data_IF_400378079938
#
_entry.id   IF_400378079938
#
_cell.length_a   1.000
_cell.length_b   1.000
_cell.length_c   1.000
_cell.angle_alpha   90.00
_cell.angle_beta   90.00
_cell.angle_gamma   90.00
#
_symmetry.space_group_name_H-M   'P 1'
#
loop_
_entity.id
_entity.type
_entity.pdbx_description
1 polymer ?
#
# COMPACT_ATOMS: atom_id res chain seq x y z
N UNK A 1 8.85 4.58 17.44
CA UNK A 1 8.18 3.19 17.00
C UNK A 1 9.21 2.50 17.10
N UNK A 2 9.74 2.49 18.01
CA UNK A 2 11.03 1.26 18.33
C UNK A 2 10.15 -0.15 18.27
N UNK A 3 9.30 -0.13 18.97
CA UNK A 3 8.20 -1.66 19.57
C UNK A 3 7.43 -1.95 18.02
N UNK A 4 7.45 -1.00 16.86
CA UNK A 4 6.49 -1.87 16.16
C UNK A 4 7.31 -1.82 15.13
N UNK A 5 6.76 -3.24 14.03
CA UNK A 5 7.10 -3.91 12.64
C UNK A 5 6.15 -3.51 11.95
N UNK A 6 6.40 -3.21 10.55
CA UNK A 6 5.80 -3.26 9.55
C UNK A 6 6.23 -4.53 8.54
N UNK A 7 5.31 -5.10 7.85
CA UNK A 7 5.11 -6.34 7.15
C UNK A 7 4.58 -5.68 5.57
N UNK A 8 5.01 -5.60 4.39
CA UNK A 8 4.43 -5.49 2.94
C UNK A 8 4.34 -6.31 2.64
N UNK A 9 2.94 -6.07 1.97
CA UNK A 9 2.15 -7.81 0.95
C UNK A 9 2.70 -7.30 0.12
N UNK A 10 3.37 -8.14 -0.93
CA UNK A 10 4.03 -8.16 -2.28
C UNK A 10 3.65 -8.93 -2.72
N UNK A 11 2.82 -9.75 -2.58
CA UNK A 11 2.98 -11.38 -2.85
C UNK A 11 2.00 -11.20 -4.09
N UNK A 12 1.08 -10.67 -4.82
CA UNK A 12 0.08 -11.35 -5.56
C UNK A 12 0.50 -11.32 -7.16
N UNK A 13 0.18 -11.87 -7.75
CA UNK A 13 0.32 -12.44 -9.24
C UNK A 13 0.24 -11.73 -9.82
N UNK A 14 -0.86 -10.00 -9.76
CA UNK A 14 -0.79 -8.79 -10.35
C UNK A 14 -1.34 -9.29 -12.39
N UNK A 15 -2.41 -10.07 -12.14
CA UNK A 15 -2.55 -10.70 -13.61
C UNK A 15 -3.34 -9.34 -14.20
N UNK A 16 -3.88 -8.75 -13.77
CA UNK A 16 -4.65 -7.75 -13.88
C UNK A 16 -3.68 -6.27 -14.35
N UNK A 17 -2.74 -6.00 -14.08
CA UNK A 17 -1.58 -5.54 -14.31
C UNK A 17 -0.24 -6.09 -15.81
N UNK A 18 -0.97 -7.25 -16.85
CA UNK A 18 -0.03 -7.52 -17.36
C UNK A 18 0.03 -7.03 -18.94
N UNK A 19 0.36 -6.46 -19.54
CA UNK A 19 2.01 -6.97 -19.18
C UNK A 19 2.82 -6.32 -17.77
N UNK A 20 2.65 -5.22 -17.94
CA UNK A 20 3.45 -4.83 -16.68
C UNK A 20 4.37 -6.05 -15.77
N UNK A 21 3.20 -6.62 -15.41
CA UNK A 21 3.65 -7.91 -14.57
C UNK A 21 4.29 -9.01 -15.12
N UNK A 22 4.63 -9.36 -16.18
CA UNK A 22 5.21 -10.58 -16.63
C UNK A 22 6.31 -10.41 -16.65
N UNK A 23 7.23 -9.80 -16.30
CA UNK A 23 9.13 -10.02 -15.81
C UNK A 23 8.76 -9.53 -14.09
N UNK A 24 8.23 -9.12 -13.80
CA UNK A 24 8.37 -8.42 -11.86
C UNK A 24 6.89 -8.66 -11.30
N UNK A 25 7.60 -8.67 -9.90
CA UNK A 25 5.95 -8.84 -8.83
C UNK A 25 5.53 -7.68 -9.28
N UNK A 26 4.35 -7.17 -8.92
CA UNK A 26 3.44 -5.92 -8.88
C UNK A 26 3.68 -4.85 -8.34
N UNK A 27 4.48 -5.23 -6.72
CA UNK A 27 5.18 -3.93 -6.18
C UNK A 27 6.26 -3.25 -6.89
N UNK A 28 6.95 -4.22 -7.80
CA UNK A 28 8.19 -4.29 -8.39
C UNK A 28 7.77 -3.23 -9.86
N UNK A 29 6.47 -2.56 -10.06
CA UNK A 29 6.02 -2.03 -11.40
C UNK A 29 6.48 -0.36 -11.57
N UNK A 30 7.39 0.33 -12.15
CA UNK A 30 7.80 1.60 -12.09
C UNK A 30 6.61 2.31 -11.59
N UNK A 31 6.79 3.55 -11.48
CA UNK A 31 6.22 4.37 -11.13
C UNK A 31 6.75 5.95 -11.15
N UNK A 32 5.77 7.34 -11.60
CA UNK A 32 6.62 8.22 -11.87
C UNK A 32 7.61 8.21 -12.37
N UNK A 33 8.26 7.73 -13.50
CA UNK A 33 9.36 7.51 -14.46
C UNK A 33 10.45 6.94 -13.35
N UNK A 34 10.85 6.96 -12.32
CA UNK A 34 11.92 6.85 -11.78
C UNK A 34 11.57 5.71 -10.24
N UNK A 35 10.44 5.90 -9.79
CA UNK A 35 10.34 4.94 -8.58
C UNK A 35 9.31 3.73 -8.64
N UNK A 36 9.43 2.95 -7.67
CA UNK A 36 8.44 1.75 -8.00
C UNK A 36 6.76 1.58 -6.41
N UNK A 37 6.29 0.81 -7.19
CA UNK A 37 5.17 0.96 -5.81
C UNK A 37 5.61 0.92 -4.71
N UNK A 38 6.47 -0.18 -4.61
CA UNK A 38 7.11 -0.45 -3.24
C UNK A 38 7.68 0.32 -2.47
N UNK A 39 8.39 1.25 -3.11
CA UNK A 39 8.86 2.67 -2.55
C UNK A 39 7.83 3.81 -1.45
N UNK A 40 6.78 3.30 -2.47
CA UNK A 40 5.30 4.34 -1.30
C UNK A 40 5.75 4.01 0.31
N UNK A 41 4.87 2.65 0.10
CA UNK A 41 4.51 1.92 1.51
C UNK A 41 6.25 2.14 2.30
N UNK A 42 7.42 1.60 2.24
CA UNK A 42 8.62 1.71 2.37
C UNK A 42 9.23 3.07 2.79
N UNK A 43 8.96 4.21 2.11
CA UNK A 43 9.20 5.53 2.56
C UNK A 43 8.38 5.88 3.59
N UNK A 44 6.80 5.38 3.75
CA UNK A 44 6.36 6.41 4.57
C UNK A 44 6.71 5.30 5.59
N UNK A 45 6.94 3.72 6.05
CA UNK A 45 7.31 3.39 7.01
C UNK A 45 8.35 4.32 7.62
N UNK A 46 9.93 4.65 6.36
CA UNK A 46 10.72 5.31 7.11
C UNK A 46 10.52 6.41 8.14
N UNK A 47 9.82 7.53 6.94
CA UNK A 47 8.99 8.70 7.55
C UNK A 47 8.44 8.38 8.85
N UNK A 48 7.87 7.36 9.18
CA UNK A 48 7.03 7.26 10.13
C UNK A 48 8.44 6.83 11.23
N UNK A 49 9.20 6.73 11.51
CA UNK A 49 10.24 5.92 12.22
C UNK A 49 9.97 4.58 12.60
N UNK A 50 9.66 3.82 11.18
CA UNK A 50 9.25 2.80 11.65
C UNK A 50 10.38 1.86 10.69
N UNK A 51 11.43 1.23 11.35
CA UNK A 51 12.56 1.35 10.41
C UNK A 51 12.59 -0.75 10.63
N UNK A 52 11.97 -1.18 11.39
CA UNK A 52 11.88 -2.68 11.21
C UNK A 52 10.71 -3.25 10.09
N UNK A 53 11.23 -3.85 8.82
CA UNK A 53 10.53 -3.49 7.75
C UNK A 53 10.64 -4.92 6.86
N UNK A 54 9.47 -5.91 6.95
CA UNK A 54 9.49 -7.47 6.24
C UNK A 54 8.92 -7.13 4.87
N UNK A 55 9.32 -7.55 3.67
CA UNK A 55 8.84 -7.53 2.08
C UNK A 55 8.21 -8.79 1.97
N UNK A 56 6.97 -9.54 2.20
CA UNK A 56 6.14 -10.48 1.43
C UNK A 56 6.29 -10.74 -0.11
N UNK A 57 7.05 -11.54 -0.47
CA UNK A 57 6.95 -11.80 -1.94
C UNK A 57 7.20 -13.05 -2.51
N UNK A 58 6.39 -13.71 -3.77
CA UNK A 58 6.37 -14.74 -3.95
C UNK A 58 6.22 -14.87 -5.35
N UNK A 59 5.64 -14.20 -6.60
CA UNK A 59 5.75 -14.00 -7.58
C UNK A 59 6.80 -13.21 -8.84
N UNK A 60 7.41 -13.11 -9.42
CA UNK A 60 8.62 -12.51 -9.94
C UNK A 60 9.40 -11.94 -9.01
N UNK A 61 9.52 -12.31 -7.99
CA UNK A 61 9.90 -11.67 -7.07
C UNK A 61 11.44 -11.16 -7.56
N UNK A 62 12.29 -11.30 -8.55
CA UNK A 62 13.62 -11.48 -8.82
C UNK A 62 14.14 -10.04 -8.49
N UNK A 63 13.36 -8.94 -9.66
CA UNK A 63 13.37 -7.49 -9.45
C UNK A 63 13.09 -6.50 -8.52
N UNK A 64 12.17 -7.03 -7.57
CA UNK A 64 11.60 -6.49 -6.00
C UNK A 64 13.28 -6.69 -5.22
N UNK A 65 13.99 -7.84 -5.24
CA UNK A 65 14.16 -8.20 -4.09
C UNK A 65 15.50 -7.63 -4.82
N UNK A 66 15.88 -7.23 -5.95
CA UNK A 66 16.97 -6.48 -6.35
C UNK A 66 17.26 -5.35 -6.17
N UNK A 67 15.64 -4.53 -6.11
CA UNK A 67 15.74 -3.12 -5.74
C UNK A 67 15.56 -2.48 -4.39
N UNK A 68 15.23 -3.72 -3.57
CA UNK A 68 14.92 -3.69 -2.21
C UNK A 68 16.24 -3.61 -1.34
N UNK A 69 17.13 -4.13 -2.20
CA UNK A 69 18.74 -4.66 -1.87
C UNK A 69 19.52 -3.28 -1.78
N UNK A 70 19.24 -3.01 -3.02
CA UNK A 70 20.16 -1.45 -3.48
C UNK A 70 19.41 0.14 -3.07
N UNK A 71 18.31 -0.13 -2.91
CA UNK A 71 17.64 1.30 -2.49
C UNK A 71 17.48 1.52 -0.75
N UNK A 72 17.52 0.40 0.38
CA UNK A 72 17.23 0.14 1.58
C UNK A 72 18.75 -0.39 1.99
N UNK A 73 19.20 0.49 2.21
CA UNK A 73 20.69 -0.04 3.32
C UNK A 73 20.82 1.15 4.65
N UNK A 74 20.42 0.61 5.63
CA UNK A 74 20.34 1.29 6.97
C UNK A 74 21.96 0.85 7.44
N UNK A 75 22.74 2.17 7.98
CA UNK A 75 24.35 1.49 8.83
C UNK A 75 24.04 0.55 9.16
N UNK A 76 25.12 -0.26 9.24
CA UNK A 76 25.38 -1.44 10.49
C UNK A 76 25.20 -0.88 12.05
N UNK A 77 25.01 0.16 12.26
CA UNK A 77 24.96 0.57 13.54
C UNK A 77 23.50 0.79 13.76
N UNK A 78 22.63 0.40 13.17
CA UNK A 78 21.43 0.88 13.22
C UNK A 78 20.27 -0.79 13.09
N UNK A 79 19.44 -0.91 14.58
CA UNK A 79 18.73 -2.28 14.37
C UNK A 79 17.62 -1.99 13.14
N UNK A 80 17.83 -0.96 12.43
CA UNK A 80 16.41 -1.28 11.29
C UNK A 80 17.18 -1.89 10.32
N UNK A 81 16.29 -2.34 9.39
CA UNK A 81 16.36 -3.21 7.82
C UNK A 81 15.07 -2.76 6.87
N UNK A 82 14.97 -3.11 5.76
CA UNK A 82 14.24 -3.73 4.92
C UNK A 82 14.47 -5.01 4.32
N UNK A 83 13.73 -5.90 4.74
CA UNK A 83 14.51 -7.60 4.76
C UNK A 83 13.09 -8.43 3.27
N UNK A 84 13.62 -9.01 2.78
CA UNK A 84 12.41 -9.43 1.85
C UNK A 84 12.60 -11.27 2.60
N UNK A 85 11.03 -11.21 2.69
CA UNK A 85 10.77 -13.03 2.99
C UNK A 85 9.99 -13.21 1.73
N UNK A 86 10.60 -14.20 1.12
CA UNK A 86 9.88 -15.21 -0.14
C UNK A 86 9.53 -16.36 0.32
N UNK A 87 8.13 -16.59 -0.32
CA UNK A 87 7.89 -17.70 0.39
C UNK A 87 8.37 -19.12 -0.27
N UNK A 88 8.56 -19.76 1.05
CA UNK A 88 8.92 -20.80 0.45
C UNK A 88 8.28 -22.43 0.91
N UNK A 89 8.69 -23.22 0.46
CA UNK A 89 8.23 -24.86 0.52
C UNK A 89 8.86 -25.35 1.33
N UNK A 90 8.53 -26.23 2.58
CA UNK A 90 9.27 -26.87 3.79
C UNK A 90 8.48 -28.23 3.32
N UNK A 91 9.03 -28.93 4.39
CA UNK A 91 8.33 -30.64 4.27
C UNK A 91 7.14 -30.61 4.91
N UNK A 92 6.48 -29.63 5.56
CA UNK A 92 5.87 -29.27 6.46
C UNK A 92 3.95 -28.37 5.69
N UNK A 93 5.08 -27.68 4.90
CA UNK A 93 3.65 -27.02 4.01
C UNK A 93 4.84 -27.09 2.76
N UNK A 94 4.53 -27.43 2.02
CA UNK A 94 4.55 -27.50 0.42
C UNK A 94 4.00 -26.48 -0.47
N UNK A 95 3.36 -25.92 0.07
CA UNK A 95 1.98 -24.91 -0.66
C UNK A 95 2.88 -23.61 -0.59
N UNK A 96 2.37 -22.49 -2.22
CA UNK A 96 2.88 -21.34 -1.93
C UNK A 96 1.75 -20.53 -0.82
N UNK A 97 2.15 -19.23 -0.53
CA UNK A 97 0.87 -18.49 0.00
C UNK A 97 -0.25 -18.48 -0.76
N UNK A 98 -1.24 -18.60 0.25
CA UNK A 98 -2.51 -18.98 -0.39
C UNK A 98 -3.56 -17.79 0.01
N UNK A 99 -2.94 -16.62 0.45
CA UNK A 99 -3.46 -15.31 0.76
C UNK A 99 -2.68 -14.62 1.60
N UNK A 100 -3.69 -13.68 2.06
CA UNK A 100 -2.43 -12.71 2.42
C UNK A 100 -2.23 -12.43 4.17
N UNK A 101 -3.31 -13.63 4.52
CA UNK A 101 -3.34 -14.25 6.21
C UNK A 101 -2.15 -15.12 6.25
N UNK A 102 -2.31 -16.21 5.37
CA UNK A 102 -1.08 -17.30 5.28
C UNK A 102 0.01 -16.40 4.89
N UNK A 103 0.86 -15.60 4.28
CA UNK A 103 1.78 -15.46 4.25
C UNK A 103 2.52 -14.70 5.05
N UNK A 104 1.23 -14.25 6.15
CA UNK A 104 2.02 -13.26 7.32
C UNK A 104 2.19 -15.02 8.40
N UNK A 105 1.29 -15.61 8.44
CA UNK A 105 1.47 -16.79 9.55
C UNK A 105 2.68 -17.66 8.96
N UNK A 106 3.07 -17.81 7.61
CA UNK A 106 4.24 -18.41 7.50
C UNK A 106 5.70 -18.10 7.99
N UNK A 107 5.62 -16.77 8.69
CA UNK A 107 6.64 -16.33 9.42
C UNK A 107 5.99 -16.03 10.51
N UNK A 108 5.50 -16.57 11.39
CA UNK A 108 5.14 -16.19 12.25
C UNK A 108 6.12 -16.42 13.75
N UNK A 109 6.84 -17.10 13.67
CA UNK A 109 7.85 -17.12 14.21
C UNK A 109 9.01 -16.56 14.21
N UNK A 110 9.34 -15.55 13.33
CA UNK A 110 10.28 -14.59 13.17
C UNK A 110 9.57 -13.34 14.02
N UNK A 111 8.04 -13.28 13.55
CA UNK A 111 7.60 -12.10 14.59
C UNK A 111 7.18 -12.18 16.21
N UNK A 112 6.77 -13.35 16.32
CA UNK A 112 7.45 -14.01 18.17
C UNK A 112 8.24 -13.63 18.69
N UNK A 113 9.79 -13.58 17.66
CA UNK A 113 11.06 -13.48 18.29
C UNK A 113 11.25 -11.83 18.41
N UNK A 114 10.80 -10.61 17.99
CA UNK A 114 11.17 -9.98 18.68
C UNK A 114 10.08 -8.91 19.62
N UNK A 115 10.46 -8.45 19.98
CA UNK A 115 10.45 -7.79 21.10
C UNK A 115 9.03 -6.58 20.66
N UNK A 116 7.91 -6.75 20.20
CA UNK A 116 7.16 -5.75 19.56
C UNK A 116 5.93 -5.85 20.50
N UNK A 117 5.27 -4.51 20.16
CA UNK A 117 3.75 -4.23 21.13
C UNK A 117 2.81 -4.35 19.88
N UNK A 118 3.14 -3.34 18.65
CA UNK A 118 2.04 -3.64 17.15
C UNK A 118 3.21 -4.14 16.36
N UNK A 119 2.09 -4.52 15.08
CA UNK A 119 2.82 -4.81 13.64
C UNK A 119 1.50 -4.69 12.98
N UNK A 120 2.21 -3.40 11.62
CA UNK A 120 1.36 -2.88 10.98
C UNK A 120 1.64 -3.47 9.71
N UNK A 121 0.38 -3.88 8.66
CA UNK A 121 0.41 -4.78 8.26
C UNK A 121 0.39 -4.10 7.17
N UNK A 122 0.66 -3.56 5.80
CA UNK A 122 0.62 -2.50 4.84
C UNK A 122 0.84 -3.63 3.34
N UNK A 123 -0.18 -2.94 2.41
CA UNK A 123 -0.36 -3.59 0.59
C UNK A 123 1.02 -2.94 0.33
N UNK A 124 1.68 -3.56 -0.25
CA UNK A 124 2.89 -3.28 -1.61
C UNK A 124 2.66 -2.15 -2.62
N UNK A 125 1.03 -2.32 -3.33
CA UNK A 125 0.68 -1.54 -4.61
C UNK A 125 0.04 -0.37 -4.29
N UNK A 126 0.13 0.60 -3.16
CA UNK A 126 -1.06 1.76 -3.62
C UNK A 126 -0.31 2.75 -3.64
N UNK A 127 -0.75 3.47 -4.02
CA UNK A 127 -0.03 5.46 -4.14
C UNK A 127 -0.85 6.34 -3.05
N UNK A 128 0.02 6.59 -2.11
CA UNK A 128 -0.40 7.42 -0.81
C UNK A 128 1.01 7.91 -0.62
N UNK A 129 0.52 8.95 0.60
CA UNK A 129 0.97 8.99 1.80
C UNK A 129 0.67 9.38 3.18
N UNK A 130 1.07 8.72 3.99
CA UNK A 130 0.55 8.05 5.52
C UNK A 130 1.90 8.54 6.57
N UNK A 131 1.64 9.29 7.85
CA UNK A 131 2.43 9.37 8.79
C UNK A 131 1.98 8.32 9.77
N UNK A 132 2.43 7.42 9.71
CA UNK A 132 2.22 5.70 10.56
C UNK A 132 1.97 6.07 11.75
N UNK A 133 2.80 6.99 12.34
CA UNK A 133 2.80 7.65 13.70
C UNK A 133 1.21 7.73 14.17
N UNK A 134 0.71 8.72 13.62
CA UNK A 134 -0.96 8.57 13.78
C UNK A 134 -1.50 7.72 13.62
N UNK A 135 -1.34 7.04 12.97
CA UNK A 135 -2.02 5.60 12.58
C UNK A 135 -1.84 4.71 13.86
N UNK A 136 -1.04 4.67 14.43
CA UNK A 136 -0.37 3.71 15.52
C UNK A 136 -0.53 4.71 16.81
N UNK A 137 -0.71 5.76 16.93
CA UNK A 137 -1.46 6.22 18.34
C UNK A 137 -2.50 6.37 18.29
N UNK A 138 -3.33 6.47 17.30
CA UNK A 138 -4.72 6.32 17.31
C UNK A 138 -5.06 4.65 17.74
N UNK A 139 -4.67 3.89 17.07
CA UNK A 139 -4.38 2.53 17.91
C UNK A 139 -4.55 2.19 19.02
N UNK A 140 -3.57 2.76 20.05
CA UNK A 140 -2.75 2.77 21.26
C UNK A 140 -3.82 3.79 22.25
N UNK A 141 -4.64 5.03 21.84
CA UNK A 141 -5.88 5.54 22.35
C UNK A 141 -6.94 5.01 22.48
N UNK A 142 -7.41 4.43 21.28
CA UNK A 142 -8.67 3.16 21.67
C UNK A 142 -8.29 1.72 22.32
N UNK A 143 -7.33 1.92 22.85
CA UNK A 143 -7.36 0.35 23.32
C UNK A 143 -7.19 -0.52 22.31
N UNK A 144 -7.28 -0.31 21.20
CA UNK A 144 -8.19 -1.33 19.80
C UNK A 144 -6.98 -2.52 20.17
N UNK A 145 -7.96 -3.31 19.49
CA UNK A 145 -7.49 -4.97 19.33
C UNK A 145 -6.29 -5.28 17.98
N UNK A 146 -7.30 -3.84 17.00
CA UNK A 146 -7.17 -4.40 15.53
C UNK A 146 -7.64 -2.85 15.01
N UNK A 147 -6.46 -2.30 13.94
CA UNK A 147 -7.11 -0.82 13.76
C UNK A 147 -6.88 -0.83 11.91
N UNK A 148 -8.26 -0.32 11.29
CA UNK A 148 -8.26 -0.67 9.96
C UNK A 148 -7.97 1.05 9.51
N UNK A 149 -6.98 0.79 8.47
CA UNK A 149 -7.13 2.39 7.63
C UNK A 149 -8.45 2.39 6.63
N UNK A 150 -9.31 3.37 6.92
CA UNK A 150 -10.50 3.52 5.76
C UNK A 150 -10.21 4.76 5.00
N UNK A 151 -11.15 4.56 3.66
CA UNK A 151 -11.40 5.70 2.98
C UNK A 151 -12.63 5.53 2.60
N UNK A 152 -13.37 7.09 2.69
CA UNK A 152 -14.93 7.32 1.98
C UNK A 152 -14.82 6.61 0.61
N UNK A 153 -15.42 6.11 -0.10
CA UNK A 153 -15.42 6.52 -1.46
C UNK A 153 -16.66 6.04 -2.22
N UNK A 154 -16.46 6.55 -3.62
CA UNK A 154 -17.87 6.65 -4.16
C UNK A 154 -18.32 4.91 -4.59
N UNK A 155 -19.67 4.92 -5.03
CA UNK A 155 -20.64 3.51 -5.18
C UNK A 155 -19.69 2.70 -6.75
N UNK A 156 -19.11 3.88 -7.66
CA UNK A 156 -18.81 3.20 -8.63
C UNK A 156 -17.47 2.57 -8.79
N UNK A 157 -16.79 2.23 -7.44
CA UNK A 157 -15.57 1.64 -6.89
C UNK A 157 -16.07 0.66 -5.70
N UNK A 158 -17.02 0.66 -5.38
CA UNK A 158 -17.59 -0.03 -3.82
C UNK A 158 -17.23 -1.40 -4.09
N UNK A 159 -17.57 -1.94 -5.33
CA UNK A 159 -17.73 -3.73 -5.01
C UNK A 159 -16.08 -4.05 -5.50
N UNK A 160 -14.94 -3.13 -5.36
CA UNK A 160 -13.76 -3.65 -5.48
C UNK A 160 -12.81 -3.49 -3.98
N UNK A 161 -13.90 -3.21 -3.04
CA UNK A 161 -12.79 -3.30 -1.93
C UNK A 161 -13.69 -3.54 -0.81
N UNK A 162 -13.14 -3.71 0.56
CA UNK A 162 -13.89 -4.30 1.69
C UNK A 162 -14.53 -3.03 2.29
N UNK A 163 -15.53 -3.14 2.57
CA UNK A 163 -16.18 -2.11 3.17
C UNK A 163 -17.21 -2.40 4.60
N UNK A 164 -16.77 -1.21 5.70
CA UNK A 164 -17.79 -1.40 6.62
C UNK A 164 -18.63 -0.71 7.05
N UNK A 165 -19.22 -0.71 8.29
CA UNK A 165 -19.87 0.38 8.88
C UNK A 165 -19.08 0.38 10.39
N UNK A 166 -19.21 1.79 10.69
CA UNK A 166 -18.81 1.85 12.25
C UNK A 166 -20.02 2.78 12.86
N UNK A 167 -20.17 2.93 14.32
CA UNK A 167 -20.18 3.35 15.43
C UNK A 167 -20.39 4.59 15.43
N UNK A 168 -20.63 5.30 16.14
CA UNK A 168 -20.01 7.56 16.45
C UNK A 168 -18.89 6.83 17.46
N UNK A 169 -18.41 5.89 17.90
CA UNK A 169 -17.11 5.82 18.43
C UNK A 169 -15.56 5.36 17.37
N UNK A 170 -16.32 5.17 16.34
CA UNK A 170 -15.63 4.43 15.36
C UNK A 170 -15.34 2.86 15.16
N UNK A 171 -15.82 2.42 16.34
CA UNK A 171 -15.70 1.05 16.20
C UNK A 171 -16.21 0.39 15.27
N UNK A 172 -15.95 -0.92 13.93
CA UNK A 172 -16.05 -1.64 13.28
C UNK A 172 -17.51 -2.36 13.51
N UNK A 173 -18.25 -1.96 13.40
CA UNK A 173 -19.68 -3.09 13.69
C UNK A 173 -19.81 -3.84 12.41
N UNK A 174 -19.87 -3.67 10.87
CA UNK A 174 -20.47 -4.39 9.99
C UNK A 174 -18.80 -4.58 9.10
N UNK A 175 -19.08 -5.65 8.62
CA UNK A 175 -17.89 -5.80 7.69
C UNK A 175 -18.00 -6.68 6.38
N UNK A 176 -17.92 -6.26 4.98
CA UNK A 176 -18.39 -6.98 3.89
C UNK A 176 -17.36 -7.18 3.10
N UNK A 177 -16.68 -8.00 2.44
CA UNK A 177 -15.73 -8.21 1.47
C UNK A 177 -16.44 -7.94 0.02
N UNK A 178 -16.16 -7.14 -0.94
CA UNK A 178 -16.24 -6.93 -2.03
C UNK A 178 -17.97 -7.31 -2.44
N UNK A 179 -18.48 -7.30 -1.84
CA UNK A 179 -20.09 -7.27 -2.00
C UNK A 179 -20.80 -6.59 -3.20
N UNK A 180 -21.74 -6.83 -3.77
CA UNK A 180 -22.11 -6.79 -4.83
C UNK A 180 -23.71 -6.45 -4.90
N UNK A 181 -24.47 -6.28 -5.74
CA UNK A 181 -25.74 -5.89 -5.86
C UNK A 181 -26.50 -5.45 -4.52
N UNK A 182 -27.15 -6.27 -4.00
CA UNK A 182 -28.25 -5.64 -2.45
C UNK A 182 -27.62 -5.69 -1.59
N UNK A 183 -26.25 -6.53 -1.41
CA UNK A 183 -25.36 -6.26 -0.23
C UNK A 183 -24.57 -5.46 -0.28
N UNK A 184 -24.15 -4.95 -1.73
CA UNK A 184 -23.51 -3.13 -1.66
C UNK A 184 -24.49 -2.25 -1.38
N UNK A 185 -25.48 -2.56 -1.54
CA UNK A 185 -26.89 -1.27 -0.81
C UNK A 185 -26.43 -1.03 0.28
N UNK A 186 -27.09 -2.57 0.93
CA UNK A 186 -26.72 -2.53 2.32
C UNK A 186 -25.71 -1.51 2.94
N UNK A 187 -24.50 -1.96 2.47
CA UNK A 187 -23.46 -1.32 3.07
C UNK A 187 -23.40 0.53 3.26
N UNK A 188 -24.12 1.03 2.44
CA UNK A 188 -24.28 2.70 2.62
C UNK A 188 -24.44 3.22 3.68
N UNK A 189 -23.27 4.34 3.77
CA UNK A 189 -23.72 4.92 5.35
C UNK A 189 -23.84 6.79 5.20
N UNK A 190 -24.00 7.06 6.14
CA UNK A 190 -23.93 8.69 6.10
C UNK A 190 -22.53 8.83 6.92
N UNK A 191 -21.89 9.39 5.57
CA UNK A 191 -20.06 9.66 5.47
C UNK A 191 -20.00 11.44 6.26
N UNK A 192 -21.62 12.09 5.72
CA UNK A 192 -21.52 13.38 6.83
C UNK A 192 -20.78 13.14 8.32
N UNK A 193 -21.25 11.93 8.99
CA UNK A 193 -20.42 11.56 9.97
C UNK A 193 -19.14 11.33 10.69
N UNK A 194 -18.26 11.48 9.49
CA UNK A 194 -17.18 11.33 9.00
C UNK A 194 -16.21 12.99 9.22
N UNK A 195 -17.33 13.92 8.98
CA UNK A 195 -16.26 15.18 8.44
C UNK A 195 -16.93 15.81 7.33
N UNK A 196 -17.00 14.51 6.33
CA UNK A 196 -17.67 15.11 4.82
C UNK A 196 -18.73 16.11 4.33
N UNK A 197 -18.44 17.29 3.76
CA UNK A 197 -19.60 17.93 3.58
C UNK A 197 -20.86 17.16 3.13
N UNK A 198 -22.05 17.53 2.61
CA UNK A 198 -23.62 16.91 2.22
C UNK A 198 -23.40 16.78 1.16
N UNK A 199 -22.29 17.15 0.26
CA UNK A 199 -22.07 16.90 -1.60
C UNK A 199 -21.38 15.96 -1.46
N UNK A 200 -19.79 15.88 -0.38
CA UNK A 200 -18.64 14.99 -0.58
C UNK A 200 -20.14 13.33 -0.33
N UNK A 201 -20.45 13.42 0.70
CA UNK A 201 -21.15 12.30 1.65
C UNK A 201 -22.18 11.87 0.37
N UNK A 202 -23.08 12.41 -0.57
CA UNK A 202 -23.48 12.03 -1.57
C UNK A 202 -22.87 11.80 -2.54
N UNK A 203 -21.46 11.69 -2.79
CA UNK A 203 -20.96 11.13 -3.66
C UNK A 203 -19.92 10.25 -3.41
N UNK A 204 -19.87 9.82 -1.90
CA UNK A 204 -18.74 9.15 -1.39
C UNK A 204 -19.08 8.47 -0.10
N UNK A 205 -20.74 7.58 -0.56
CA UNK A 205 -21.78 7.09 0.45
C UNK A 205 -20.94 5.90 1.46
N UNK A 206 -20.05 5.30 0.99
CA UNK A 206 -19.14 3.92 1.84
C UNK A 206 -18.20 4.47 1.98
N UNK A 207 -17.49 3.21 2.89
CA UNK A 207 -16.68 2.89 3.87
C UNK A 207 -15.74 2.46 3.54
N UNK A 208 -14.49 2.27 2.82
CA UNK A 208 -13.44 1.35 2.04
C UNK A 208 -12.42 1.02 2.54
N UNK A 209 -12.06 -0.55 3.41
CA UNK A 209 -10.54 -0.29 3.95
C UNK A 209 -9.64 -0.12 3.02
N UNK A 210 -8.34 0.21 3.36
CA UNK A 210 -7.41 0.39 2.21
C UNK A 210 -6.36 -0.48 2.54
N UNK A 211 -6.85 -1.61 3.21
CA UNK A 211 -5.90 -3.00 3.24
C UNK A 211 -4.75 -2.59 3.82
N UNK A 212 -5.10 -1.50 5.31
CA UNK A 212 -3.54 -1.27 5.61
C UNK A 212 -3.91 -2.00 7.00
N UNK A 213 -3.23 -2.27 8.19
CA UNK A 213 -4.07 -2.28 9.23
C UNK A 213 -2.70 -2.37 10.51
N UNK A 214 -3.25 -2.21 11.89
CA UNK A 214 -2.31 -1.86 12.81
C UNK A 214 -2.94 -3.37 14.18
N UNK A 215 -2.10 -4.54 14.15
CA UNK A 215 -2.33 -5.30 15.24
C UNK A 215 -1.67 -4.81 16.76
N UNK A 216 -2.48 -5.34 17.63
CA UNK A 216 -1.26 -5.66 18.96
C UNK A 216 -1.00 -7.21 18.42
N UNK A 217 0.14 -7.16 18.93
CA UNK A 217 1.18 -8.14 18.29
C UNK A 217 0.62 -9.32 18.88
N UNK A 218 -0.10 -9.87 20.06
CA UNK A 218 -0.27 -10.50 20.86
C UNK A 218 -1.73 -11.36 19.97
N UNK A 219 -2.52 -10.37 19.82
CA UNK A 219 -3.77 -10.51 18.84
C UNK A 219 -3.37 -10.80 17.73
N UNK A 220 -2.86 -10.52 16.67
CA UNK A 220 -2.08 -11.18 15.24
C UNK A 220 -1.58 -12.84 15.58
N UNK A 221 -0.80 -12.94 16.59
CA UNK A 221 -0.11 -14.15 16.77
C UNK A 221 -1.51 -15.26 16.89
N UNK A 222 -2.22 -14.77 18.15
CA UNK A 222 -3.22 -15.90 18.66
C UNK A 222 -4.27 -16.14 17.26
N UNK A 223 -4.88 -15.11 16.39
CA UNK A 223 -5.70 -14.85 15.42
C UNK A 223 -5.22 -16.03 14.76
N UNK A 224 -3.73 -15.62 14.15
CA UNK A 224 -3.37 -16.16 13.12
C UNK A 224 -3.33 -18.07 13.51
N UNK A 225 -2.43 -18.36 14.57
CA UNK A 225 -2.54 -19.56 15.37
C UNK A 225 -3.91 -20.53 15.32
N UNK A 226 -5.03 -19.41 15.58
CA UNK A 226 -6.28 -20.63 15.82
C UNK A 226 -7.02 -20.58 14.69
N UNK A 227 -6.75 -20.10 13.91
CA UNK A 227 -7.51 -20.29 12.51
C UNK A 227 -6.82 -20.08 11.03
N UNK A 228 -6.16 -21.69 11.16
CA UNK A 228 -5.17 -22.55 10.36
C UNK A 228 -6.04 -22.40 8.68
N UNK A 229 -7.25 -22.27 8.74
CA UNK A 229 -7.66 -22.71 7.29
C UNK A 229 -8.25 -21.12 6.74
N UNK A 230 -7.98 -20.22 7.85
CA UNK A 230 -8.17 -18.75 6.79
C UNK A 230 -6.98 -17.77 6.34
N UNK A 231 -7.04 -18.14 5.14
CA UNK A 231 -5.54 -17.24 4.54
C UNK A 231 -5.97 -16.17 4.01
N UNK A 232 -7.02 -15.21 4.05
CA UNK A 232 -6.78 -13.34 4.09
C UNK A 232 -7.36 -12.75 5.25
N UNK A 233 -6.93 -11.68 5.20
CA UNK A 233 -7.04 -11.16 6.34
C UNK A 233 -8.26 -10.23 6.27
N UNK A 234 -9.13 -9.58 5.01
CA UNK A 234 -10.26 -9.03 4.39
C UNK A 234 -11.01 -9.97 4.43
N UNK A 235 -11.12 -11.02 4.08
CA UNK A 235 -12.15 -11.97 3.70
C UNK A 235 -12.82 -12.65 4.78
N UNK A 236 -11.62 -13.09 5.94
CA UNK A 236 -11.78 -13.97 6.64
C UNK A 236 -11.15 -13.51 8.23
N UNK A 237 -10.37 -13.35 8.32
CA UNK A 237 -9.47 -13.30 9.35
C UNK A 237 -10.15 -11.98 10.19
N UNK A 238 -10.66 -10.46 9.42
CA UNK A 238 -10.71 -9.70 10.32
C UNK A 238 -12.53 -9.46 10.48
N UNK A 239 -13.72 -10.21 9.61
CA UNK A 239 -14.68 -10.67 9.91
C UNK A 239 -14.70 -11.43 10.95
N UNK A 240 -14.14 -12.31 11.08
CA UNK A 240 -14.49 -13.72 12.16
C UNK A 240 -13.86 -12.77 13.25
N UNK A 241 -13.00 -12.05 13.60
CA UNK A 241 -12.39 -11.17 14.57
C UNK A 241 -13.82 -10.12 14.99
N UNK A 242 -14.51 -9.46 14.29
CA UNK A 242 -15.09 -8.14 14.53
C UNK A 242 -16.23 -8.44 16.18
N UNK A 243 -16.55 -9.65 16.05
CA UNK A 243 -17.26 -9.99 17.21
C UNK A 243 -16.61 -10.06 18.38
N UNK A 244 -15.72 -10.38 18.61
CA UNK A 244 -14.92 -10.69 19.84
C UNK A 244 -13.78 -9.55 20.36
N UNK A 245 -13.32 -8.39 19.19
CA UNK A 245 -12.37 -8.00 19.48
C UNK A 245 -12.58 -6.21 19.08
N UNK A 246 -11.68 -5.45 19.66
CA UNK A 246 -12.31 -4.14 19.61
C UNK A 246 -11.32 -3.72 18.15
N UNK A 247 -12.37 -3.70 17.19
CA UNK A 247 -12.00 -3.41 15.76
C UNK A 247 -12.26 -1.81 15.74
N UNK A 248 -11.14 -1.02 15.36
CA UNK A 248 -11.27 0.38 15.28
C UNK A 248 -11.15 0.67 13.89
N UNK A 249 -11.95 1.89 13.02
CA UNK A 249 -11.49 3.08 11.90
C UNK A 249 -10.75 3.95 12.30
N UNK A 250 -9.51 4.26 11.06
CA UNK A 250 -8.76 5.23 11.48
C UNK A 250 -9.28 5.74 9.78
N UNK A 251 -10.16 7.02 10.04
CA UNK A 251 -10.36 7.78 9.11
C UNK A 251 -8.74 8.62 8.07
N UNK A 252 -8.79 8.00 6.90
CA UNK A 252 -7.66 8.82 6.36
C UNK A 252 -8.36 9.41 5.20
N UNK A 253 -7.58 10.87 4.94
CA UNK A 253 -8.16 11.92 4.59
C UNK A 253 -7.78 12.30 3.21
N UNK A 254 -6.75 11.63 2.76
CA UNK A 254 -5.68 12.40 1.81
C UNK A 254 -6.01 11.86 0.80
N UNK A 255 -4.99 11.80 -0.36
CA UNK A 255 -4.96 11.21 -1.74
C UNK A 255 -4.65 9.67 -1.46
N UNK A 256 -5.57 8.19 -2.03
CA UNK A 256 -5.02 7.10 -2.08
C UNK A 256 -5.40 6.33 -3.51
N UNK A 257 -4.94 5.77 -3.86
CA UNK A 257 -5.15 4.90 -4.91
C UNK A 257 -5.09 3.29 -5.35
N UNK A 258 -5.56 2.71 -5.32
CA UNK A 258 -5.00 1.28 -5.62
C UNK A 258 -4.70 1.13 -6.90
N UNK A 259 -3.16 0.57 -7.10
CA UNK A 259 -3.01 0.52 -8.47
C UNK A 259 -3.21 -0.83 -8.99
N UNK A 260 -3.99 -1.24 -8.76
CA UNK A 260 -4.92 -2.72 -9.40
C UNK A 260 -4.43 -3.32 -11.05
N UNK A 261 -4.81 -2.09 -11.56
CA UNK A 261 -5.55 -2.49 -12.77
C UNK A 261 -4.22 -1.80 -13.99
N UNK A 262 -4.31 -1.59 -15.31
CA UNK A 262 -3.99 -0.84 -16.26
C UNK A 262 -4.51 0.17 -16.22
N UNK A 263 -5.84 0.38 -16.20
CA UNK A 263 -6.55 1.70 -15.99
C UNK A 263 -6.34 2.53 -14.92
N UNK A 264 -5.99 2.41 -13.65
CA UNK A 264 -6.18 2.58 -12.65
C UNK A 264 -3.89 3.21 -12.63
N UNK A 265 -3.28 2.01 -13.11
CA UNK A 265 -2.05 2.60 -12.98
C UNK A 265 -1.75 3.95 -14.55
N UNK A 266 -2.58 3.81 -15.12
CA UNK A 266 -2.67 4.68 -15.94
C UNK A 266 -2.84 6.07 -16.05
N UNK A 267 -3.93 6.18 -15.57
CA UNK A 267 -4.69 7.48 -14.70
C UNK A 267 -3.89 8.13 -13.00
N UNK A 268 -3.11 6.97 -12.64
CA UNK A 268 -2.55 7.59 -11.26
C UNK A 268 -1.33 8.45 -11.81
N UNK A 269 -0.39 7.71 -12.72
CA UNK A 269 0.47 8.34 -13.39
C UNK A 269 0.55 9.63 -14.33
N UNK A 270 -0.85 9.66 -14.70
CA UNK A 270 -1.17 10.96 -15.72
C UNK A 270 -1.60 12.09 -14.50
N UNK A 271 -2.66 11.57 -13.33
CA UNK A 271 -2.74 12.39 -12.49
C UNK A 271 -1.87 13.04 -11.93
N UNK A 272 -0.62 12.83 -11.88
CA UNK A 272 0.87 13.86 -11.30
C UNK A 272 1.37 14.46 -11.72
N UNK A 273 1.22 14.35 -12.92
CA UNK A 273 1.65 15.62 -14.16
C UNK A 273 0.31 16.80 -14.34
N UNK A 274 -0.56 17.14 -13.44
CA UNK A 274 -1.72 17.41 -12.94
C UNK A 274 -1.31 19.23 -12.64
N UNK A 275 -1.88 20.17 -13.35
CA UNK A 275 -1.50 21.47 -12.55
C UNK A 275 -2.72 22.19 -12.36
N UNK A 276 -3.35 23.13 -11.15
CA UNK A 276 -1.82 23.98 -10.49
C UNK A 276 -1.22 22.74 -9.55
N UNK A 277 -2.02 21.66 -8.80
CA UNK A 277 -1.44 20.83 -8.07
C UNK A 277 -1.72 19.34 -8.14
N UNK A 278 -1.13 18.55 -8.70
CA UNK A 278 -1.04 16.89 -8.68
C UNK A 278 -1.93 16.48 -7.09
N UNK A 279 -2.73 15.62 -7.10
CA UNK A 279 -3.26 15.18 -6.20
C UNK A 279 -2.50 14.06 -5.17
N UNK A 280 -1.13 13.86 -5.64
CA UNK A 280 -0.17 13.07 -4.65
C UNK A 280 1.58 14.16 -5.35
N UNK A 281 2.39 14.13 -4.58
CA UNK A 281 3.36 15.07 -5.00
C UNK A 281 5.08 14.53 -4.39
N UNK A 282 5.44 14.15 -5.69
CA UNK A 282 6.83 13.44 -5.06
C UNK A 282 7.87 14.73 -4.43
N UNK A 283 7.38 15.85 -4.75
CA UNK A 283 8.14 17.61 -4.17
C UNK A 283 7.77 17.32 -2.44
N UNK A 284 7.55 16.29 -1.91
CA UNK A 284 7.48 16.96 -0.52
C UNK A 284 8.41 16.57 0.58
N UNK A 285 9.30 17.87 0.60
CA UNK A 285 10.80 17.70 1.41
C UNK A 285 10.37 17.26 2.96
N UNK A 286 9.02 17.47 3.50
CA UNK A 286 8.65 16.65 5.09
C UNK A 286 8.81 15.28 4.80
N UNK A 287 8.14 15.16 3.99
CA UNK A 287 7.90 13.55 3.59
C UNK A 287 8.44 13.02 2.32
N UNK A 288 9.53 13.11 1.84
CA UNK A 288 10.21 12.22 0.81
C UNK A 288 9.89 10.50 0.96
N UNK A 289 9.98 10.87 -0.86
CA UNK A 289 9.70 9.09 -1.34
C UNK A 289 10.73 9.08 -1.71
N UNK A 290 11.82 7.45 -1.10
CA UNK A 290 13.12 7.31 -1.32
C UNK A 290 12.79 5.80 -2.07
N UNK A 291 13.77 6.05 -3.46
CA UNK A 291 14.03 5.59 -4.38
C UNK A 291 15.85 4.81 -4.33
N UNK A 292 15.91 3.20 -5.00
CA UNK A 292 17.42 3.37 -5.59
C UNK A 292 18.04 4.41 -6.25
N UNK A 293 19.22 5.11 -6.25
CA UNK A 293 19.89 5.87 -6.68
C UNK A 293 20.67 5.19 -7.85
N UNK A 294 20.66 6.03 -9.23
CA UNK A 294 20.67 5.09 -10.23
C UNK A 294 21.97 6.19 -10.97
N UNK A 295 22.88 6.67 -10.47
CA UNK A 295 23.88 7.60 -11.07
C UNK A 295 24.11 7.71 -12.60
N UNK A 296 22.83 8.79 -12.96
CA UNK A 296 22.76 8.47 -14.43
C UNK A 296 22.91 10.24 -14.70
N UNK A 297 23.05 10.73 -15.57
CA UNK A 297 23.40 11.74 -15.96
C UNK A 297 22.01 12.77 -15.94
N UNK A 298 21.97 13.96 -16.12
CA UNK A 298 21.09 14.89 -16.36
C UNK A 298 20.10 14.63 -17.82
N UNK A 299 18.68 14.97 -17.45
CA UNK A 299 17.85 14.64 -18.41
C UNK A 299 18.39 15.74 -20.13
N UNK A 300 18.77 15.48 -21.18
CA UNK A 300 18.82 16.03 -22.13
C UNK A 300 17.91 16.78 -23.32
N UNK A 301 17.16 17.79 -23.16
CA UNK A 301 16.49 18.06 -24.32
C UNK A 301 17.24 19.23 -25.74
N UNK A 302 16.97 19.11 -26.71
CA UNK A 302 17.25 19.44 -27.82
C UNK A 302 16.35 19.70 -28.70
N UNK A 303 15.80 20.89 -29.32
CA UNK A 303 14.89 21.33 -30.03
C UNK A 303 13.46 20.47 -29.53
N UNK A 304 13.34 20.70 -28.30
CA UNK A 304 11.86 19.26 -27.78
C UNK A 304 10.84 21.02 -26.87
N UNK A 305 9.53 20.78 -27.19
CA UNK A 305 8.90 21.35 -26.26
C UNK A 305 7.86 20.06 -25.47
N UNK A 306 8.39 20.40 -24.65
CA UNK A 306 7.42 19.82 -23.07
C UNK A 306 6.62 20.60 -22.12
N UNK A 307 5.44 20.37 -22.10
CA UNK A 307 4.24 20.46 -20.83
C UNK A 307 3.64 19.57 -20.24
N UNK A 308 3.56 20.02 -19.19
CA UNK A 308 2.27 19.05 -18.21
C UNK A 308 3.08 17.28 -18.24
N UNK A 309 4.57 17.43 -17.85
CA UNK A 309 5.35 16.30 -18.03
C UNK A 309 6.26 15.65 -17.14
N UNK A 310 6.42 14.53 -16.60
CA UNK A 310 7.31 14.38 -15.29
C UNK A 310 8.46 13.31 -16.14
N UNK A 311 9.95 13.75 -16.17
CA UNK A 311 10.93 13.18 -17.02
C UNK A 311 11.73 12.41 -15.96
N UNK A 312 12.41 11.12 -16.02
CA UNK A 312 13.05 10.82 -15.31
C UNK A 312 14.70 11.00 -15.77
N UNK A 313 15.59 10.61 -14.99
CA UNK A 313 16.88 10.94 -15.52
C UNK A 313 17.25 10.08 -16.54
N UNK A 314 18.32 10.99 -16.93
CA UNK A 314 19.21 10.12 -18.39
C UNK A 314 18.42 10.18 -19.65
N UNK A 315 17.30 10.39 -19.74
CA UNK A 315 16.73 11.05 -20.80
C UNK A 315 17.67 12.02 -22.10
N UNK A 316 17.28 11.42 -23.05
CA UNK A 316 17.45 12.20 -24.59
C UNK A 316 16.32 12.39 -25.25
N UNK A 317 15.52 13.76 -24.66
CA UNK A 317 14.56 13.88 -26.12
C UNK A 317 15.33 15.19 -27.27
N UNK A 318 14.85 15.29 -28.53
CA UNK A 318 15.31 15.70 -29.71
C UNK A 318 13.58 15.68 -30.60
N UNK A 319 13.50 17.24 -30.94
CA UNK A 319 12.83 17.40 -32.14
C UNK A 319 11.49 16.78 -31.94
N UNK A 320 10.87 17.27 -30.82
CA UNK A 320 9.82 16.32 -30.47
C UNK A 320 8.78 17.24 -29.95
N UNK A 321 7.40 16.95 -30.20
CA UNK A 321 6.62 17.73 -28.39
C UNK A 321 6.30 16.56 -27.71
N UNK A 322 6.13 16.87 -26.33
CA UNK A 322 5.58 15.79 -25.08
C UNK A 322 4.67 16.78 -24.26
N UNK A 323 3.55 16.05 -24.61
CA UNK A 323 2.38 16.69 -23.08
C UNK A 323 1.62 15.68 -22.60
N UNK A 324 1.79 16.35 -21.50
CA UNK A 324 0.55 15.35 -19.94
C UNK A 324 1.36 13.66 -20.46
N UNK A 325 2.85 13.49 -19.69
CA UNK A 325 3.43 12.43 -20.30
C UNK A 325 4.18 12.17 -18.92
N UNK A 326 3.93 10.80 -18.60
CA UNK A 326 5.28 10.39 -17.43
C UNK A 326 6.69 9.49 -18.24
N UNK A 327 7.61 9.90 -18.17
CA UNK A 327 9.10 9.58 -18.91
C UNK A 327 9.64 8.65 -18.59
N UNK A 328 10.09 7.46 -18.82
CA UNK A 328 11.15 6.40 -17.50
C UNK A 328 12.10 7.05 -17.90
N UNK A 329 13.21 6.37 -16.67
CA UNK A 329 15.08 6.74 -16.77
C UNK A 329 14.93 6.29 -17.66
N UNK A 330 16.08 7.25 -18.52
CA UNK A 330 16.75 6.33 -19.46
C UNK A 330 16.10 6.78 -20.94
N UNK A 331 14.79 7.45 -21.03
CA UNK A 331 13.70 7.11 -22.27
C UNK A 331 15.00 7.75 -23.40
N UNK A 332 14.50 7.62 -24.41
CA UNK A 332 15.10 8.05 -25.51
C UNK A 332 13.84 8.46 -26.87
N UNK A 333 13.40 9.46 -26.79
CA UNK A 333 12.75 10.19 -28.49
C UNK A 333 13.19 11.01 -28.82
N UNK A 334 13.68 10.61 -30.35
CA UNK A 334 13.91 10.87 -31.47
C UNK A 334 13.07 11.11 -32.26
N UNK A 335 12.98 12.15 -33.73
CA UNK A 335 12.46 12.42 -34.63
C UNK A 335 12.53 10.92 -35.89
#
# INVERSE_FOLDING_TARGET
MKKVLAIILGGGAGTRLYPLTKLRAKPAVPLAGKYRLIDIPVSNCINSEIFKIYVLSQFNSASLNRHLARAYNFSGFSDGFVEVLAAQQTKDNPDWFQGTADAVRQYLSIIEEWDLEEVVILSGDHLYRMDYRLFVERHRETNADITLSVVPISEKNASEFGLMKIDPAGRVVEFSEKPKGEELKKMRVDTTKLGLSAAQAAEKPYIASMGIYVFKKQVLVDLLKKSLEQTDFGKEIIPGASATHNIQAYLFDDYWEDIGTIDSFYDANLALTQQPSPPFSFYDENAPIYTRSRYLPPTKLLDAHVTESMIGEGCIIKKCRIHHSVLGVRARIME
#
